data_IF_934328807199
#
_entry.id   IF_934328807199
#
_cell.length_a   1.000
_cell.length_b   1.000
_cell.length_c   1.000
_cell.angle_alpha   90.00
_cell.angle_beta   90.00
_cell.angle_gamma   90.00
#
_symmetry.space_group_name_H-M   'P 1'
#
loop_
_entity.id
_entity.type
_entity.pdbx_description
1 polymer ?
#
# COMPACT_ATOMS: atom_id res chain seq x y z
N UNK A 1 -4.07 -9.94 7.07
CA UNK A 1 -2.74 -8.64 7.04
C UNK A 1 -1.60 -10.01 6.38
N UNK A 2 -1.04 -9.07 5.92
CA UNK A 2 0.22 -9.77 5.41
C UNK A 2 1.45 -8.87 5.94
N UNK A 3 2.57 -9.30 5.65
CA UNK A 3 3.99 -8.58 6.20
C UNK A 3 4.79 -8.56 4.52
N UNK A 4 5.57 -7.76 4.30
CA UNK A 4 6.32 -7.66 3.00
C UNK A 4 6.90 -6.62 3.51
N UNK A 5 8.45 -6.44 2.30
CA UNK A 5 9.14 -5.40 2.29
C UNK A 5 9.00 -4.58 1.20
N UNK A 6 8.74 -3.14 1.48
CA UNK A 6 8.79 -1.96 0.39
C UNK A 6 9.96 -2.45 -0.66
N UNK A 7 9.66 -2.61 -1.99
CA UNK A 7 10.19 -3.15 -3.21
C UNK A 7 10.67 -1.27 -3.78
N UNK A 8 9.72 0.11 -4.11
CA UNK A 8 9.51 1.01 -4.82
C UNK A 8 8.69 1.68 -4.92
N UNK A 9 8.33 2.56 -5.69
CA UNK A 9 7.29 3.56 -5.62
C UNK A 9 6.83 3.17 -7.69
N UNK A 10 5.49 3.42 -7.54
CA UNK A 10 4.39 3.43 -8.38
C UNK A 10 3.54 4.60 -8.71
N UNK A 11 4.03 5.16 -10.01
CA UNK A 11 3.37 6.42 -10.58
C UNK A 11 2.31 6.48 -11.69
N UNK A 12 0.99 6.68 -10.81
CA UNK A 12 0.06 7.02 -12.30
C UNK A 12 -0.50 7.98 -12.43
N UNK A 13 -0.03 8.45 -13.91
CA UNK A 13 -0.11 9.82 -14.52
C UNK A 13 -1.95 10.40 -14.53
N UNK A 14 -1.96 9.04 -15.01
CA UNK A 14 -3.62 9.04 -15.53
C UNK A 14 -4.27 8.05 -14.62
N UNK A 15 -5.51 8.19 -13.66
CA UNK A 15 -6.04 7.35 -13.18
C UNK A 15 -7.05 7.64 -12.69
N UNK A 16 -7.98 7.02 -11.83
CA UNK A 16 -9.53 7.12 -11.83
C UNK A 16 -9.48 8.51 -10.63
N UNK A 17 -10.42 9.15 -10.59
CA UNK A 17 -10.44 10.63 -9.65
C UNK A 17 -10.53 10.23 -8.15
N UNK A 18 -11.38 9.00 -7.73
CA UNK A 18 -10.99 8.31 -6.21
C UNK A 18 -9.54 8.01 -5.95
N UNK A 19 -8.52 7.88 -7.08
CA UNK A 19 -6.98 7.49 -6.24
C UNK A 19 -6.59 8.76 -6.35
N UNK A 20 -6.89 10.20 -6.16
CA UNK A 20 -6.32 11.24 -6.46
C UNK A 20 -5.64 10.80 -4.89
N UNK A 21 -4.43 11.95 -4.82
CA UNK A 21 -3.78 12.32 -3.01
C UNK A 21 -3.00 10.87 -2.94
N UNK A 22 -3.34 9.25 -3.13
CA UNK A 22 -3.14 8.09 -2.75
C UNK A 22 -1.34 8.00 -3.29
N UNK A 23 -0.54 7.51 -2.42
CA UNK A 23 0.08 7.21 -3.25
C UNK A 23 0.59 5.59 -2.97
N UNK A 24 1.60 5.38 -4.44
CA UNK A 24 1.77 3.85 -4.21
C UNK A 24 2.51 3.19 -3.95
N UNK A 25 2.94 1.52 -3.28
CA UNK A 25 4.57 1.52 -2.88
C UNK A 25 4.19 -0.16 -3.81
N UNK A 26 5.50 -0.42 -4.39
CA UNK A 26 5.68 -2.47 -4.60
C UNK A 26 5.91 -2.49 -3.26
N UNK A 27 5.43 -3.81 -3.06
CA UNK A 27 5.18 -4.62 -2.04
C UNK A 27 5.90 -5.90 -2.34
N UNK A 28 6.88 -6.56 -1.81
CA UNK A 28 7.18 -7.83 -2.12
C UNK A 28 6.40 -9.03 -0.35
N UNK A 29 6.06 -9.52 -0.66
CA UNK A 29 5.11 -10.39 0.32
C UNK A 29 5.50 -12.05 -0.09
N UNK A 30 6.39 -12.24 0.57
CA UNK A 30 7.08 -14.00 -0.32
C UNK A 30 7.41 -13.79 -1.26
N UNK A 31 7.16 -14.53 -2.64
CA UNK A 31 7.19 -14.47 -3.78
C UNK A 31 6.10 -13.87 -4.92
N UNK A 32 5.23 -13.34 -4.04
CA UNK A 32 4.73 -12.40 -4.56
C UNK A 32 4.74 -10.59 -4.76
N UNK A 33 4.94 -9.75 -5.71
CA UNK A 33 5.03 -8.47 -5.87
C UNK A 33 3.46 -8.22 -5.37
N UNK A 34 2.48 -7.29 -4.54
CA UNK A 34 1.77 -6.47 -5.03
C UNK A 34 1.96 -4.80 -5.14
N UNK A 35 0.79 -3.80 -5.49
CA UNK A 35 0.66 -2.12 -5.36
C UNK A 35 -0.26 -2.61 -3.66
N UNK A 36 0.37 -1.32 -3.03
CA UNK A 36 -0.31 -1.31 -1.50
C UNK A 36 -0.20 0.32 -1.56
N UNK A 37 -1.75 0.68 -1.68
CA UNK A 37 -1.50 2.19 -0.73
C UNK A 37 -0.96 2.43 0.16
N UNK A 38 -0.08 3.59 0.12
CA UNK A 38 0.92 3.70 1.57
C UNK A 38 0.17 4.62 2.43
N UNK A 39 -0.58 4.83 3.23
CA UNK A 39 -1.52 5.38 3.94
C UNK A 39 -0.39 5.79 5.51
N UNK A 40 0.66 5.51 5.60
CA UNK A 40 1.64 5.13 6.73
C UNK A 40 3.03 6.23 6.49
N UNK A 41 3.47 6.86 5.10
CA UNK A 41 4.76 7.24 4.61
C UNK A 41 6.02 6.53 4.87
N UNK A 42 5.64 5.49 4.15
CA UNK A 42 6.66 3.99 4.49
C UNK A 42 7.54 4.39 2.88
N UNK A 43 9.00 3.89 3.43
CA UNK A 43 10.20 3.89 2.32
C UNK A 43 10.44 2.64 1.71
N UNK A 44 11.23 2.74 0.77
CA UNK A 44 12.04 1.55 0.18
C UNK A 44 13.10 1.42 1.17
N UNK A 45 12.74 -0.67 1.66
CA UNK A 45 13.54 -0.93 2.27
C UNK A 45 13.00 -1.57 3.64
N UNK A 46 11.49 -0.25 4.03
CA UNK A 46 11.00 -1.10 5.15
C UNK A 46 10.41 -2.66 4.97
N UNK A 47 10.10 -3.17 6.00
CA UNK A 47 9.28 -4.31 6.59
C UNK A 47 8.28 -3.37 7.10
N UNK A 48 6.94 -3.91 6.53
CA UNK A 48 5.73 -3.22 6.67
C UNK A 48 4.31 -4.43 6.86
N UNK A 49 3.36 -3.56 7.11
CA UNK A 49 2.32 -4.35 7.82
C UNK A 49 1.02 -3.82 6.55
N UNK A 50 0.63 -4.91 6.02
CA UNK A 50 -0.31 -5.09 4.77
C UNK A 50 -1.76 -5.30 5.44
N UNK A 51 -3.00 -4.06 5.11
CA UNK A 51 -4.67 -4.94 5.33
C UNK A 51 -4.77 -5.19 3.93
N UNK A 52 -5.52 -6.05 3.19
CA UNK A 52 -6.17 -6.46 1.74
C UNK A 52 -8.19 -6.12 2.56
N UNK A 53 -8.25 -5.95 0.82
CA UNK A 53 -9.77 -6.03 0.63
C UNK A 53 -10.32 -4.98 1.97
N UNK A 54 -11.56 -5.13 2.61
CA UNK A 54 -12.35 -3.99 2.58
C UNK A 54 -11.83 -3.43 3.59
N UNK A 55 -10.70 -3.96 4.31
CA UNK A 55 -9.93 -3.21 5.43
C UNK A 55 -8.50 -2.14 5.04
N UNK A 56 -8.15 -2.49 3.64
CA UNK A 56 -7.48 -1.56 2.84
C UNK A 56 -8.02 -0.30 2.21
N UNK A 57 -9.52 -0.26 1.97
CA UNK A 57 -10.25 0.76 1.91
C UNK A 57 -10.97 1.54 3.27
N UNK A 58 -10.87 0.95 4.74
CA UNK A 58 -10.77 1.45 5.70
C UNK A 58 -10.32 2.46 5.84
N UNK A 59 -8.77 1.97 5.82
CA UNK A 59 -7.41 2.34 6.18
C UNK A 59 -6.86 3.66 4.81
N UNK A 60 -7.06 3.47 3.50
CA UNK A 60 -6.97 4.36 2.27
C UNK A 60 -7.94 5.42 2.25
N UNK A 61 -9.03 4.98 2.73
CA UNK A 61 -10.60 5.81 2.22
C UNK A 61 -11.60 4.88 1.76
N UNK A 62 -12.70 5.28 2.21
CA UNK A 62 -14.24 4.37 1.88
C UNK A 62 -14.47 3.92 0.81
N UNK A 63 -14.26 5.02 -0.12
CA UNK A 63 -14.37 5.52 -1.54
C UNK A 63 -13.16 4.88 -2.60
N UNK A 64 -12.24 5.03 -1.99
CA UNK A 64 -10.87 4.62 -2.50
C UNK A 64 -10.76 3.15 -2.97
N UNK A 65 -10.75 3.29 -4.42
CA UNK A 65 -10.56 1.87 -5.18
C UNK A 65 -9.20 0.94 -4.99
N UNK A 66 -8.83 0.43 -3.63
CA UNK A 66 -7.57 -0.31 -3.60
C UNK A 66 -8.03 -1.03 -2.93
N UNK A 67 -7.26 -2.45 -2.67
CA UNK A 67 -7.32 -3.82 -1.93
C UNK A 67 -6.36 -3.99 -1.22
N UNK A 68 -5.13 -3.68 -1.10
CA UNK A 68 -4.18 -3.35 -0.14
C UNK A 68 -4.05 -1.91 0.02
N UNK A 69 -3.42 -1.92 1.28
CA UNK A 69 -2.96 -0.87 1.87
C UNK A 69 -1.83 -0.93 2.94
N UNK A 70 -0.70 0.06 3.05
CA UNK A 70 0.34 0.00 4.34
C UNK A 70 -0.55 0.55 5.62
N UNK A 71 -0.60 -0.57 6.84
CA UNK A 71 -1.05 0.54 7.57
C UNK A 71 -0.22 0.24 9.08
N UNK A 72 1.58 -0.06 8.42
CA UNK A 72 2.03 0.23 9.61
C UNK A 72 3.21 -0.43 9.12
N UNK A 73 4.75 0.44 9.52
CA UNK A 73 6.05 -0.02 9.61
C UNK A 73 6.54 -1.03 10.64
N UNK A 74 7.21 -1.53 10.57
CA UNK A 74 7.56 -2.85 11.75
C UNK A 74 9.34 -2.56 11.78
N UNK A 75 9.02 -2.08 13.01
CA UNK A 75 10.59 -2.33 13.93
C UNK A 75 11.52 -3.27 14.10
N UNK A 76 12.41 -2.87 13.96
CA UNK A 76 13.78 -3.86 14.06
C UNK A 76 13.49 -5.11 15.04
#
# INVERSE_FOLDING_TARGET
MLLGQVAGKVWATKKAPNLTGQAFLTVEVGDRLLVCADCVGAGEGERVLIATGGAARIAAGANVPVDAAIIGIIDP
#
